data_IF_450802260739
#
_entry.id   IF_450802260739
#
_cell.length_a   1.000
_cell.length_b   1.000
_cell.length_c   1.000
_cell.angle_alpha   90.00
_cell.angle_beta   90.00
_cell.angle_gamma   90.00
#
_symmetry.space_group_name_H-M   'P 1'
#
loop_
_entity.id
_entity.type
_entity.pdbx_description
1 polymer ?
#
# COMPACT_ATOMS: atom_id res chain seq x y z
N UNK A 1 -29.26 11.03 -21.65
CA UNK A 1 -27.46 11.27 -20.86
C UNK A 1 -27.40 10.93 -19.87
N UNK A 2 -28.42 11.54 -18.80
CA UNK A 2 -28.66 10.99 -17.68
C UNK A 2 -28.57 9.49 -16.94
N UNK A 3 -28.94 8.79 -17.77
CA UNK A 3 -29.22 7.21 -16.95
C UNK A 3 -28.07 6.32 -17.41
N UNK A 4 -27.11 6.78 -18.29
CA UNK A 4 -25.62 6.30 -18.42
C UNK A 4 -25.10 6.78 -17.53
N UNK A 5 -24.48 8.60 -16.87
CA UNK A 5 -24.40 8.81 -15.90
C UNK A 5 -24.39 8.31 -14.61
N UNK A 6 -25.78 7.90 -14.31
CA UNK A 6 -26.38 7.42 -12.57
C UNK A 6 -25.72 5.84 -12.70
N UNK A 7 -25.72 5.03 -14.04
CA UNK A 7 -25.18 3.66 -13.81
C UNK A 7 -23.94 3.88 -13.52
N UNK A 8 -22.78 4.42 -14.44
CA UNK A 8 -21.49 4.77 -14.09
C UNK A 8 -21.10 5.31 -12.47
N UNK A 9 -21.81 6.38 -11.83
CA UNK A 9 -22.10 6.33 -10.43
C UNK A 9 -21.94 5.29 -9.30
N UNK A 10 -23.39 4.49 -10.03
CA UNK A 10 -23.35 3.72 -9.13
C UNK A 10 -22.21 2.32 -9.16
N UNK A 11 -22.15 1.63 -10.16
CA UNK A 11 -20.96 0.94 -10.21
C UNK A 11 -19.45 1.76 -9.70
N UNK A 12 -19.03 2.96 -9.52
CA UNK A 12 -17.75 3.50 -9.29
C UNK A 12 -18.25 3.43 -7.88
N UNK A 13 -19.56 3.92 -7.03
CA UNK A 13 -19.38 3.94 -5.69
C UNK A 13 -19.61 2.59 -5.59
N UNK A 14 -19.73 1.71 -5.64
CA UNK A 14 -19.97 0.35 -5.21
C UNK A 14 -18.41 -0.25 -5.23
N UNK A 15 -17.47 0.15 -6.30
CA UNK A 15 -16.25 -0.83 -6.47
C UNK A 15 -15.22 -0.05 -5.53
N UNK A 16 -15.56 1.65 -5.83
CA UNK A 16 -14.06 2.39 -4.92
C UNK A 16 -14.96 2.51 -3.33
N UNK A 17 -16.06 2.21 -2.83
CA UNK A 17 -16.46 2.24 -1.59
C UNK A 17 -16.46 1.36 -0.69
N UNK A 18 -16.93 1.16 0.22
CA UNK A 18 -16.88 -0.28 0.91
C UNK A 18 -16.41 -1.23 1.20
N UNK A 19 -17.22 -2.15 -0.13
CA UNK A 19 -16.19 -3.25 -0.49
C UNK A 19 -14.78 -3.34 -0.78
N UNK A 20 -14.60 -2.09 -1.50
CA UNK A 20 -12.99 -2.08 -1.61
C UNK A 20 -12.25 -2.05 -0.05
N UNK A 21 -12.52 -1.44 0.80
CA UNK A 21 -12.06 -0.85 2.44
C UNK A 21 -12.01 -2.38 2.72
N UNK A 22 -13.26 -2.97 2.98
CA UNK A 22 -13.21 -4.15 3.51
C UNK A 22 -12.51 -5.34 2.63
N UNK A 23 -12.57 -5.58 1.58
CA UNK A 23 -11.64 -6.37 0.72
C UNK A 23 -10.00 -6.23 1.49
N UNK A 24 -9.59 -5.14 1.38
CA UNK A 24 -8.07 -4.59 1.51
C UNK A 24 -7.81 -4.79 2.84
N UNK A 25 -8.63 -4.19 3.95
CA UNK A 25 -8.46 -5.02 4.76
C UNK A 25 -8.45 -6.33 5.41
N UNK A 26 -9.75 -6.89 4.81
CA UNK A 26 -9.98 -8.00 5.41
C UNK A 26 -8.55 -8.87 4.53
N UNK A 27 -7.97 -8.68 3.60
CA UNK A 27 -6.74 -9.48 3.29
C UNK A 27 -6.04 -9.17 4.01
N UNK A 28 -5.55 -7.93 4.62
CA UNK A 28 -4.16 -7.65 5.34
C UNK A 28 -4.14 -8.24 6.51
N UNK A 29 -5.22 -8.38 7.12
CA UNK A 29 -5.76 -9.14 8.26
C UNK A 29 -5.70 -11.04 8.11
N UNK A 30 -6.36 -11.37 7.24
CA UNK A 30 -6.09 -13.07 6.59
C UNK A 30 -4.48 -12.92 6.21
N UNK A 31 -3.95 -12.40 5.92
CA UNK A 31 -2.63 -13.05 5.53
C UNK A 31 -1.63 -12.82 6.30
N UNK A 32 -2.05 -11.69 7.49
CA UNK A 32 -0.90 -11.26 8.53
C UNK A 32 -1.05 -12.66 9.79
N UNK A 33 -2.35 -12.86 9.47
CA UNK A 33 -2.73 -13.96 10.58
C UNK A 33 -1.79 -15.34 9.77
N UNK A 34 -2.33 -15.98 8.54
CA UNK A 34 -2.18 -16.68 8.23
C UNK A 34 -0.27 -17.15 7.79
N UNK A 35 0.00 -16.11 7.81
CA UNK A 35 1.66 -15.72 7.25
C UNK A 35 2.30 -15.79 8.78
N UNK A 36 1.82 -15.83 10.02
CA UNK A 36 2.22 -15.78 11.41
C UNK A 36 2.68 -14.47 12.12
N UNK A 37 2.13 -13.16 11.60
CA UNK A 37 2.61 -12.08 11.68
C UNK A 37 4.44 -11.86 10.82
N UNK A 38 3.88 -12.35 9.93
CA UNK A 38 5.56 -11.86 9.01
C UNK A 38 5.80 -10.34 8.91
N UNK A 39 4.93 -9.47 9.37
CA UNK A 39 5.44 -7.89 10.02
C UNK A 39 7.03 -7.57 10.67
N UNK A 40 6.78 -9.00 11.67
CA UNK A 40 7.76 -8.78 12.61
C UNK A 40 9.29 -9.21 12.16
N UNK A 41 9.71 -9.51 11.05
CA UNK A 41 10.89 -9.66 10.37
C UNK A 41 10.92 -8.54 9.63
N UNK A 42 10.38 -7.00 9.56
CA UNK A 42 10.75 -5.89 9.11
C UNK A 42 11.87 -5.68 9.00
N UNK A 43 12.55 -5.62 10.09
CA UNK A 43 13.67 -4.98 10.43
C UNK A 43 15.07 -5.96 10.05
N UNK A 44 14.87 -7.11 9.93
CA UNK A 44 15.55 -8.12 9.41
C UNK A 44 15.88 -8.22 7.72
N UNK A 45 14.57 -7.86 7.18
CA UNK A 45 14.29 -8.27 5.72
C UNK A 45 15.09 -6.86 5.30
N UNK A 46 14.94 -5.53 6.33
CA UNK A 46 15.91 -4.41 5.89
C UNK A 46 17.23 -4.73 6.00
N UNK A 47 17.94 -5.13 7.43
CA UNK A 47 19.03 -5.12 7.28
C UNK A 47 19.73 -6.14 6.03
N UNK A 48 18.56 -7.07 5.67
CA UNK A 48 19.00 -7.82 4.67
C UNK A 48 19.01 -7.39 3.37
N UNK A 49 18.41 -6.33 3.00
CA UNK A 49 18.56 -5.87 1.63
C UNK A 49 19.93 -4.74 1.72
N UNK A 50 20.39 -4.56 2.82
CA UNK A 50 21.63 -3.80 3.07
C UNK A 50 22.90 -4.49 2.76
N UNK A 51 22.79 -6.06 3.00
CA UNK A 51 23.29 -6.74 3.19
C UNK A 51 24.55 -7.02 1.51
N UNK A 52 25.64 -7.60 1.70
CA UNK A 52 26.08 -7.70 0.27
C UNK A 52 25.89 -9.23 0.00
N UNK A 53 25.36 -10.15 -0.70
CA UNK A 53 25.48 -11.35 -1.29
C UNK A 53 26.41 -11.06 -2.16
N UNK A 54 27.27 -12.30 -1.88
CA UNK A 54 28.89 -12.46 -2.70
C UNK A 54 28.91 -13.42 -3.90
N UNK A 55 27.12 -14.13 -3.90
CA UNK A 55 27.10 -15.27 -5.01
C UNK A 55 25.33 -15.22 -5.03
N UNK A 56 24.98 -14.57 -5.83
CA UNK A 56 23.65 -15.57 -6.44
C UNK A 56 23.26 -14.79 -7.79
N UNK A 57 22.14 -15.37 -8.52
CA UNK A 57 21.99 -15.21 -10.03
C UNK A 57 20.72 -14.28 -9.98
N UNK A 58 21.12 -12.95 -9.56
CA UNK A 58 19.68 -11.82 -9.81
C UNK A 58 20.76 -10.79 -10.84
N UNK A 59 19.56 -10.44 -11.43
CA UNK A 59 19.93 -9.36 -12.39
C UNK A 59 20.04 -7.90 -11.63
N UNK A 60 19.67 -8.02 -10.56
CA UNK A 60 19.95 -6.43 -9.79
C UNK A 60 20.30 -7.01 -8.35
N UNK A 61 20.85 -6.25 -7.44
CA UNK A 61 21.06 -6.21 -5.87
C UNK A 61 19.91 -6.09 -5.38
N UNK A 62 19.70 -6.87 -4.41
CA UNK A 62 18.68 -6.41 -3.22
C UNK A 62 18.63 -4.94 -2.71
N UNK A 63 19.47 -4.55 -2.86
CA UNK A 63 19.56 -2.93 -2.40
C UNK A 63 18.75 -2.41 -3.76
N UNK A 64 19.13 -2.52 -4.89
CA UNK A 64 18.78 -2.28 -6.10
C UNK A 64 16.97 -2.41 -6.20
N UNK A 65 16.83 -3.55 -6.23
CA UNK A 65 15.24 -4.01 -6.42
C UNK A 65 14.49 -3.36 -5.46
N UNK A 66 14.75 -2.95 -4.46
CA UNK A 66 13.88 -2.47 -3.11
C UNK A 66 14.22 -0.69 -3.89
N UNK A 67 15.08 -0.32 -3.81
CA UNK A 67 15.08 1.06 -3.87
C UNK A 67 14.14 1.25 -5.39
N UNK A 68 14.27 0.44 -6.54
CA UNK A 68 13.01 0.54 -7.70
C UNK A 68 11.76 0.27 -7.12
N UNK A 69 11.26 -0.65 -5.85
CA UNK A 69 10.21 -0.64 -5.46
C UNK A 69 9.55 0.49 -4.99
N UNK A 70 10.82 1.01 -3.85
CA UNK A 70 10.10 2.31 -2.79
C UNK A 70 10.31 3.61 -4.42
N UNK A 71 10.98 3.69 -4.93
CA UNK A 71 10.80 4.56 -6.28
C UNK A 71 9.84 4.53 -7.10
N UNK A 72 9.01 3.40 -6.78
CA UNK A 72 7.43 3.42 -8.06
C UNK A 72 6.53 3.89 -6.53
N UNK A 73 6.72 3.45 -5.55
CA UNK A 73 5.55 3.84 -4.33
C UNK A 73 5.73 5.02 -3.65
N UNK A 74 6.74 5.49 -4.02
CA UNK A 74 6.97 7.25 -3.11
C UNK A 74 6.78 7.91 -4.13
N UNK A 75 5.54 8.95 -4.49
CA UNK A 75 5.70 10.35 -5.20
C UNK A 75 4.62 11.13 -4.81
N UNK A 76 4.39 12.30 -5.85
CA UNK A 76 3.74 13.65 -5.71
C UNK A 76 2.32 13.13 -5.20
N UNK A 77 2.01 11.94 -5.79
CA UNK A 77 0.48 11.54 -4.81
C UNK A 77 -0.12 11.60 -3.85
N UNK A 78 1.67 10.71 -3.51
CA UNK A 78 1.37 10.29 -1.52
C UNK A 78 1.53 12.08 -0.42
N UNK A 79 2.55 12.51 -1.08
CA UNK A 79 2.39 14.09 -0.68
C UNK A 79 0.95 14.62 -1.15
N UNK A 80 0.13 14.69 -2.20
CA UNK A 80 -1.11 15.37 -2.60
C UNK A 80 -1.86 14.74 -1.39
N UNK A 81 -1.63 13.22 -1.60
CA UNK A 81 -2.89 12.46 -1.01
C UNK A 81 -3.22 12.90 0.28
N UNK A 82 -1.71 12.52 1.12
CA UNK A 82 -1.97 12.47 2.81
C UNK A 82 -2.21 14.20 2.87
N UNK A 83 -1.93 15.25 2.52
CA UNK A 83 -2.50 16.27 2.93
C UNK A 83 -3.41 16.99 2.25
N UNK A 84 -4.40 16.77 1.29
CA UNK A 84 -6.26 15.98 1.13
C UNK A 84 -6.63 15.79 1.79
N UNK A 85 -6.10 14.52 2.08
CA UNK A 85 -6.52 13.24 3.52
C UNK A 85 -6.80 14.15 5.02
N UNK A 86 -5.30 14.87 5.02
CA UNK A 86 -5.51 15.50 6.94
C UNK A 86 -6.40 16.69 6.43
N UNK A 87 -6.46 17.51 5.57
CA UNK A 87 -7.31 18.71 5.42
C UNK A 87 -8.99 18.24 5.34
N UNK A 88 -8.94 17.56 4.73
CA UNK A 88 -10.83 17.24 4.61
C UNK A 88 -10.63 16.38 5.70
N UNK A 89 -9.62 14.94 6.45
CA UNK A 89 -10.50 14.01 7.91
C UNK A 89 -9.78 14.56 8.65
N UNK A 90 -9.28 15.41 8.96
CA UNK A 90 -8.38 16.20 10.02
C UNK A 90 -7.23 15.37 10.21
N UNK A 91 -6.50 15.45 11.24
CA UNK A 91 -5.35 14.92 12.01
C UNK A 91 -5.72 13.12 12.12
N UNK A 92 -6.64 13.08 12.67
CA UNK A 92 -7.11 11.70 12.56
C UNK A 92 -6.94 10.59 11.48
N UNK A 93 -7.02 11.32 9.94
CA UNK A 93 -6.92 10.58 9.02
C UNK A 93 -4.82 9.75 9.02
N UNK A 94 -3.90 10.48 10.03
CA UNK A 94 -2.97 9.78 9.68
C UNK A 94 -2.92 8.32 10.70
N UNK A 95 -4.00 8.70 11.32
CA UNK A 95 -4.05 7.32 12.29
C UNK A 95 -4.88 6.08 11.46
N UNK A 96 -5.33 6.16 10.74
CA UNK A 96 -5.94 5.11 9.52
C UNK A 96 -5.08 4.94 8.43
N UNK A 97 -4.19 5.59 8.29
CA UNK A 97 -3.01 5.57 6.90
C UNK A 97 -2.00 3.91 7.53
N UNK A 98 -1.87 4.47 8.92
CA UNK A 98 -1.05 3.25 9.75
C UNK A 98 -1.37 2.24 9.97
N UNK A 99 -2.60 1.93 10.03
CA UNK A 99 -3.08 1.11 10.47
C UNK A 99 -3.61 0.22 9.43
#
# INVERSE_FOLDING_TARGET
MTGLERFLEDISSLIWGWPLIILLFGTHIFLTIRLGFIQRYLFYAIKLSFSSEKTDKGDISHFGALTTALAATIGTGNIVGVSTAIALGGPGAVFWMWL
#
